data_IF_133245989858
#
_entry.id   IF_133245989858
#
_cell.length_a   1.000
_cell.length_b   1.000
_cell.length_c   1.000
_cell.angle_alpha   90.00
_cell.angle_beta   90.00
_cell.angle_gamma   90.00
#
_symmetry.space_group_name_H-M   'P 1'
#
loop_
_entity.id
_entity.type
_entity.pdbx_description
1 polymer ?
#
# COMPACT_ATOMS: atom_id res chain seq x y z
N UNK A 1 1.15 -28.27 8.11
CA UNK A 1 1.62 -27.69 6.63
C UNK A 1 0.38 -26.52 6.92
N UNK A 2 -0.39 -26.45 7.94
CA UNK A 2 -1.25 -25.60 8.29
C UNK A 2 -0.57 -24.38 8.66
N UNK A 3 0.55 -24.51 9.65
CA UNK A 3 1.34 -24.00 10.35
C UNK A 3 2.29 -23.31 9.52
N UNK A 4 2.75 -23.48 8.43
CA UNK A 4 3.71 -22.62 7.50
C UNK A 4 2.45 -21.63 6.60
N UNK A 5 1.57 -22.02 6.30
CA UNK A 5 0.30 -21.41 5.68
C UNK A 5 0.15 -20.34 6.49
N UNK A 6 -0.15 -20.61 7.45
CA UNK A 6 -0.15 -19.12 8.78
C UNK A 6 0.88 -17.90 8.78
N UNK A 7 2.39 -18.60 8.63
CA UNK A 7 3.56 -18.06 8.76
C UNK A 7 3.36 -17.23 7.69
N UNK A 8 3.36 -17.93 6.18
CA UNK A 8 3.11 -16.89 5.09
C UNK A 8 1.86 -16.23 5.11
N UNK A 9 1.15 -16.37 5.13
CA UNK A 9 -0.21 -15.31 5.44
C UNK A 9 -0.57 -14.40 6.48
N UNK A 10 0.43 -14.29 7.12
CA UNK A 10 1.07 -13.25 8.54
C UNK A 10 2.14 -12.19 7.94
N UNK A 11 2.97 -12.99 7.23
CA UNK A 11 4.16 -12.15 6.54
C UNK A 11 3.51 -11.37 5.38
N UNK A 12 2.84 -12.10 4.77
CA UNK A 12 1.95 -11.39 3.07
C UNK A 12 0.77 -10.21 4.12
N UNK A 13 0.07 -10.20 5.11
CA UNK A 13 -0.66 -9.29 5.53
C UNK A 13 0.34 -8.13 6.11
N UNK A 14 1.28 -8.35 6.98
CA UNK A 14 2.41 -7.33 7.18
C UNK A 14 2.99 -6.91 6.44
N UNK A 15 3.06 -7.24 4.87
CA UNK A 15 3.66 -6.48 3.56
C UNK A 15 2.79 -5.72 2.85
N UNK A 16 1.16 -6.37 3.12
CA UNK A 16 0.46 -5.05 2.93
C UNK A 16 0.04 -4.25 3.59
N UNK A 17 0.28 -4.12 4.74
CA UNK A 17 -0.19 -3.20 5.82
C UNK A 17 1.07 -2.22 5.72
N UNK A 18 2.50 -2.60 5.51
CA UNK A 18 3.67 -1.73 5.08
C UNK A 18 2.94 -0.79 3.78
N UNK A 19 2.35 -1.54 3.13
CA UNK A 19 2.15 -0.99 1.70
C UNK A 19 1.09 0.08 1.96
N UNK A 20 0.22 -0.28 2.54
CA UNK A 20 -0.98 0.64 3.15
C UNK A 20 -0.72 1.63 3.53
N UNK A 21 0.60 1.77 4.37
CA UNK A 21 0.69 2.79 5.33
C UNK A 21 1.54 3.69 4.64
N UNK A 22 2.64 3.08 3.87
CA UNK A 22 3.40 4.19 2.59
C UNK A 22 2.40 4.76 1.72
N UNK A 23 1.24 4.23 1.31
CA UNK A 23 0.55 4.95 0.10
C UNK A 23 -0.97 6.04 0.94
N UNK A 24 -1.16 5.52 2.07
CA UNK A 24 -1.71 6.40 2.67
C UNK A 24 -1.15 7.59 3.37
N UNK A 25 0.49 7.15 4.06
CA UNK A 25 1.12 8.60 3.99
C UNK A 25 1.29 9.15 3.40
N UNK A 26 1.79 8.78 2.06
CA UNK A 26 1.78 9.90 0.55
C UNK A 26 0.34 10.55 0.26
N UNK A 27 -1.08 10.02 0.34
CA UNK A 27 -2.15 10.47 0.38
C UNK A 27 -2.93 11.63 1.15
N UNK A 28 -2.14 11.23 2.57
CA UNK A 28 -2.25 12.73 3.69
C UNK A 28 -1.32 13.35 3.26
N UNK A 29 -0.23 13.57 3.24
CA UNK A 29 0.76 14.44 3.26
C UNK A 29 0.68 14.97 2.21
N UNK A 30 0.76 14.91 1.09
CA UNK A 30 0.21 15.42 -0.24
C UNK A 30 -0.69 16.53 -0.46
N UNK A 31 -2.06 15.98 0.18
CA UNK A 31 -3.37 16.90 0.35
C UNK A 31 -3.19 17.80 0.82
N UNK A 32 -2.54 18.10 2.04
CA UNK A 32 -2.41 19.93 2.20
C UNK A 32 -0.97 20.75 1.21
N UNK A 33 -0.72 19.95 -0.03
CA UNK A 33 0.10 20.70 -0.52
C UNK A 33 1.31 20.89 -0.32
N UNK A 34 1.88 20.43 0.55
CA UNK A 34 2.97 20.04 1.63
C UNK A 34 4.21 19.47 0.85
N UNK A 35 4.73 19.70 0.26
CA UNK A 35 6.48 19.14 0.00
C UNK A 35 6.84 18.06 1.39
N UNK A 36 6.86 16.83 0.68
CA UNK A 36 7.17 15.91 1.22
C UNK A 36 8.88 16.02 1.80
N UNK A 37 9.57 16.83 0.77
CA UNK A 37 10.97 17.23 1.67
C UNK A 37 11.34 17.81 2.31
N UNK A 38 10.41 18.59 2.75
CA UNK A 38 9.91 18.95 4.23
C UNK A 38 9.87 18.23 5.57
N UNK A 39 9.83 16.98 5.29
CA UNK A 39 9.05 15.80 6.56
C UNK A 39 10.44 14.85 6.74
N UNK A 40 10.72 14.46 7.80
CA UNK A 40 12.23 13.50 8.03
C UNK A 40 12.52 12.26 7.43
N UNK A 41 10.78 11.95 7.04
CA UNK A 41 10.45 10.72 6.27
C UNK A 41 9.75 11.04 4.90
N UNK A 42 9.54 12.37 4.61
CA UNK A 42 9.02 12.52 3.27
C UNK A 42 9.46 11.86 2.37
N UNK A 43 10.98 11.59 2.08
CA UNK A 43 11.55 11.43 0.49
C UNK A 43 11.71 9.66 0.35
N UNK A 44 11.82 8.69 1.87
CA UNK A 44 11.62 7.39 1.86
C UNK A 44 10.33 7.23 1.17
N UNK A 45 8.94 8.01 1.96
CA UNK A 45 7.86 8.09 1.02
C UNK A 45 7.25 8.26 -0.01
N UNK A 46 8.15 9.28 -0.72
CA UNK A 46 7.75 9.54 -1.80
C UNK A 46 8.42 8.45 -2.72
N UNK A 47 9.68 7.97 -2.54
CA UNK A 47 10.22 7.04 -3.39
C UNK A 47 9.97 5.54 -3.67
N UNK A 48 9.08 4.60 -2.15
CA UNK A 48 8.24 3.86 -2.26
C UNK A 48 7.02 3.78 -2.70
N UNK A 49 6.30 5.24 -2.65
CA UNK A 49 5.01 5.40 -3.10
C UNK A 49 5.14 5.71 -4.62
N UNK A 50 6.22 5.67 -5.34
CA UNK A 50 6.45 6.17 -6.59
C UNK A 50 6.76 4.54 -7.08
N UNK A 51 7.25 3.78 -6.93
CA UNK A 51 7.43 2.63 -7.05
C UNK A 51 6.19 1.55 -6.89
N UNK A 52 5.94 1.36 -6.05
CA UNK A 52 4.22 1.39 -5.87
C UNK A 52 3.68 1.63 -7.07
N UNK A 53 3.18 3.11 -6.90
CA UNK A 53 2.27 3.72 -8.06
C UNK A 53 2.72 3.15 -9.49
N UNK A 54 4.23 3.49 -9.79
CA UNK A 54 4.62 2.55 -11.03
C UNK A 54 4.42 1.39 -11.40
N UNK A 55 3.94 0.70 -10.72
CA UNK A 55 4.30 -0.93 -10.52
C UNK A 55 2.68 -0.71 -11.15
N UNK A 56 1.81 -0.25 -9.62
CA UNK A 56 -0.11 0.00 -9.92
C UNK A 56 -0.46 0.24 -11.28
N UNK A 57 0.08 1.59 -12.07
CA UNK A 57 -0.35 1.69 -13.12
C UNK A 57 -0.02 1.11 -14.76
N UNK A 58 0.77 -0.25 -14.48
CA UNK A 58 0.56 -1.54 -15.20
C UNK A 58 -0.24 -2.25 -15.34
N UNK A 59 -1.02 -2.52 -13.97
CA UNK A 59 -2.42 -3.24 -13.87
C UNK A 59 -3.98 -2.32 -13.95
N UNK A 60 -3.69 -1.07 -13.50
CA UNK A 60 -5.01 -0.29 -13.25
C UNK A 60 -4.47 0.98 -13.68
N UNK A 61 -5.80 1.25 -15.08
CA UNK A 61 -4.89 2.41 -16.13
C UNK A 61 -6.05 3.58 -15.35
N UNK A 62 -5.69 3.92 -14.21
CA UNK A 62 -5.76 5.06 -13.92
C UNK A 62 -4.76 6.19 -13.83
N UNK A 63 -5.18 7.89 -14.53
CA UNK A 63 -4.19 8.56 -15.10
C UNK A 63 -4.27 9.78 -13.70
N UNK A 64 -5.49 9.80 -12.86
CA UNK A 64 -5.18 10.87 -11.35
C UNK A 64 -4.69 9.83 -10.59
N UNK A 65 -3.95 10.26 -9.80
CA UNK A 65 -2.97 9.41 -8.43
C UNK A 65 -3.73 9.90 -7.20
N UNK A 66 -4.76 10.38 -7.25
CA UNK A 66 -5.40 11.10 -5.66
C UNK A 66 -6.41 9.50 -6.20
N UNK A 67 -7.11 9.38 -7.42
CA UNK A 67 -7.88 8.17 -7.51
C UNK A 67 -7.01 6.98 -7.37
N UNK A 68 -5.90 6.44 -8.26
CA UNK A 68 -5.50 5.68 -8.26
C UNK A 68 -4.62 5.10 -6.50
N UNK A 69 -4.49 6.29 -6.05
CA UNK A 69 -4.05 6.15 -4.28
C UNK A 69 -5.29 5.65 -3.02
N UNK A 70 -6.56 6.20 -3.57
CA UNK A 70 -8.30 5.82 -3.26
C UNK A 70 -7.88 4.19 -3.43
N UNK A 71 -7.92 3.65 -4.46
CA UNK A 71 -7.69 2.48 -5.59
C UNK A 71 -6.86 1.42 -4.82
N UNK A 72 -6.06 2.26 -4.82
CA UNK A 72 -4.79 0.95 -3.85
C UNK A 72 -5.64 0.96 -2.78
N UNK A 73 -5.30 1.70 -1.68
CA UNK A 73 -6.11 1.96 -0.58
C UNK A 73 -7.17 0.89 -0.25
N UNK A 74 -8.34 1.02 -0.97
CA UNK A 74 -9.47 -0.01 -1.36
C UNK A 74 -8.57 -1.32 -1.55
N UNK A 75 -8.01 -1.77 -2.58
CA UNK A 75 -7.70 -3.39 -2.99
C UNK A 75 -6.56 -3.71 -1.85
N UNK A 76 -5.54 -3.10 -0.91
CA UNK A 76 -4.72 -3.36 0.46
C UNK A 76 -6.24 -4.07 1.40
N UNK A 77 -6.89 -3.27 1.61
CA UNK A 77 -7.80 -3.78 2.60
C UNK A 77 -8.55 -4.94 1.75
N UNK A 78 -8.88 -5.04 0.96
CA UNK A 78 -9.24 -6.23 0.04
C UNK A 78 -8.59 -7.44 0.32
N UNK A 79 -7.25 -6.97 0.08
CA UNK A 79 -6.34 -8.33 0.33
C UNK A 79 -6.17 -8.63 1.20
N UNK A 80 -5.86 -8.12 1.85
CA UNK A 80 -6.15 -7.98 4.08
C UNK A 80 -6.87 -8.71 3.98
N UNK A 81 -7.77 -8.74 4.12
CA UNK A 81 -9.32 -9.71 4.43
C UNK A 81 -8.92 -10.82 3.81
N UNK A 82 -8.71 -11.41 2.54
CA UNK A 82 -8.58 -12.21 1.69
C UNK A 82 -7.87 -13.15 2.06
N UNK A 83 -6.91 -12.73 2.52
CA UNK A 83 -5.57 -13.49 3.48
C UNK A 83 -5.86 -13.84 4.69
N UNK A 84 -6.12 -13.08 5.11
CA UNK A 84 -6.65 -13.04 6.28
C UNK A 84 -7.70 -14.36 6.70
N UNK A 85 -9.01 -14.22 5.62
CA UNK A 85 -10.03 -15.01 5.98
C UNK A 85 -9.48 -16.43 5.25
N UNK A 86 -9.13 -16.53 4.01
CA UNK A 86 -8.72 -17.49 3.27
C UNK A 86 -7.46 -18.60 4.11
N UNK A 87 -6.19 -17.99 3.77
CA UNK A 87 -4.78 -18.40 4.11
C UNK A 87 -4.37 -19.10 5.61
N UNK A 88 -5.15 -17.29 6.41
CA UNK A 88 -4.91 -17.46 7.91
C UNK A 88 -5.73 -18.28 8.66
N UNK A 89 -5.54 -19.61 8.76
CA UNK A 89 -6.67 -20.43 9.85
C UNK A 89 -6.38 -20.73 11.39
#
# INVERSE_FOLDING_TARGET
MQFLLNILGYLINSFLVVLFVVVLAKFILTRPGKDLNTIFLGPIIKDFSEIIFKQARKFIPIEEESNLSITLLVVFVVLFWVVSYFIIK
#
